data_IF_064656161597
#
_entry.id   IF_064656161597
#
_cell.length_a   1.000
_cell.length_b   1.000
_cell.length_c   1.000
_cell.angle_alpha   90.00
_cell.angle_beta   90.00
_cell.angle_gamma   90.00
#
_symmetry.space_group_name_H-M   'P 1'
#
loop_
_entity.id
_entity.type
_entity.pdbx_description
1 polymer ?
#
# COMPACT_ATOMS: atom_id res chain seq x y z
N UNK A 1 -13.35 -5.64 4.50
CA UNK A 1 -13.38 -5.92 3.21
C UNK A 1 -14.80 -6.19 3.13
N UNK A 2 -15.57 -5.52 2.34
CA UNK A 2 -17.34 -5.93 1.65
C UNK A 2 -17.19 -6.79 1.15
N UNK A 3 -18.51 -6.90 0.54
CA UNK A 3 -18.87 -8.28 0.05
C UNK A 3 -18.08 -8.04 -1.42
N UNK A 4 -18.27 -6.40 -2.10
CA UNK A 4 -17.56 -6.27 -3.55
C UNK A 4 -16.15 -6.86 -3.60
N UNK A 5 -15.26 -6.59 -2.35
CA UNK A 5 -13.83 -6.64 -2.60
C UNK A 5 -13.51 -7.95 -2.24
N UNK A 6 -14.19 -8.78 -1.79
CA UNK A 6 -14.32 -10.00 -1.32
C UNK A 6 -14.73 -11.06 -2.86
N UNK A 7 -15.63 -10.13 -3.66
CA UNK A 7 -15.89 -11.16 -5.39
C UNK A 7 -14.69 -10.45 -5.78
N UNK A 8 -14.36 -9.22 -6.05
CA UNK A 8 -12.73 -9.23 -6.48
C UNK A 8 -11.72 -9.78 -5.98
N UNK A 9 -11.22 -10.36 -5.20
CA UNK A 9 -10.49 -11.65 -4.36
C UNK A 9 -10.55 -12.57 -5.25
N UNK A 10 -11.79 -12.80 -5.05
CA UNK A 10 -12.34 -14.29 -5.20
C UNK A 10 -11.73 -14.66 -7.12
N UNK A 11 -12.60 -13.08 -7.32
CA UNK A 11 -11.82 -13.40 -9.04
C UNK A 11 -10.27 -13.63 -9.42
N UNK A 12 -10.12 -12.74 -8.68
CA UNK A 12 -8.21 -12.53 -8.43
C UNK A 12 -7.65 -14.09 -8.58
N UNK A 13 -7.91 -14.44 -7.14
CA UNK A 13 -7.37 -16.17 -7.18
C UNK A 13 -7.69 -16.62 -8.21
N UNK A 14 -8.84 -16.75 -8.86
CA UNK A 14 -9.19 -17.68 -10.08
C UNK A 14 -8.60 -17.33 -11.06
N UNK A 15 -8.40 -16.25 -11.62
CA UNK A 15 -7.47 -15.89 -12.89
C UNK A 15 -6.02 -16.25 -12.50
N UNK A 16 -5.53 -16.71 -11.24
CA UNK A 16 -4.26 -16.62 -11.35
C UNK A 16 -4.23 -18.55 -10.86
N UNK A 17 -5.05 -19.38 -10.77
CA UNK A 17 -5.14 -20.44 -10.48
C UNK A 17 -5.04 -20.43 -8.83
N UNK A 18 -5.20 -19.82 -8.13
CA UNK A 18 -4.99 -20.00 -6.88
C UNK A 18 -6.02 -20.31 -5.88
N UNK A 19 -6.09 -21.32 -5.05
CA UNK A 19 -6.87 -21.83 -4.38
C UNK A 19 -7.64 -20.71 -3.36
N UNK A 20 -9.06 -21.01 -3.52
CA UNK A 20 -10.07 -19.94 -2.83
C UNK A 20 -9.48 -19.71 -1.03
N UNK A 21 -9.33 -18.21 -0.56
CA UNK A 21 -8.71 -18.24 0.83
C UNK A 21 -6.64 -18.11 0.72
N UNK A 22 -6.61 -18.73 -0.36
CA UNK A 22 -5.33 -18.76 -0.21
C UNK A 22 -4.61 -17.23 0.07
N UNK A 23 -4.88 -16.23 -0.61
CA UNK A 23 -4.15 -15.10 -0.63
C UNK A 23 -4.26 -14.51 1.18
N UNK A 24 -5.50 -14.97 2.22
CA UNK A 24 -5.81 -14.79 2.98
C UNK A 24 -5.31 -15.27 4.31
N UNK A 25 -4.80 -16.93 3.42
CA UNK A 25 -3.91 -17.52 4.49
C UNK A 25 -2.18 -17.27 4.64
N UNK A 26 -2.01 -17.28 3.11
CA UNK A 26 -0.38 -16.41 3.25
C UNK A 26 -0.29 -15.41 3.70
N UNK A 27 -1.09 -14.11 3.73
CA UNK A 27 -1.30 -13.34 4.59
C UNK A 27 -1.11 -13.40 6.11
N UNK A 28 -2.04 -13.87 6.59
CA UNK A 28 -1.85 -13.80 7.75
C UNK A 28 -1.00 -14.69 8.46
N UNK A 29 -0.35 -15.70 8.09
CA UNK A 29 1.02 -16.90 8.18
C UNK A 29 2.04 -15.96 7.92
N UNK A 30 2.48 -14.88 6.96
CA UNK A 30 3.44 -14.24 6.86
C UNK A 30 3.05 -13.07 8.05
N UNK A 31 2.47 -12.86 8.70
CA UNK A 31 2.32 -12.23 9.33
C UNK A 31 2.64 -12.40 11.01
N UNK A 32 2.35 -13.55 10.90
CA UNK A 32 2.75 -14.49 12.33
C UNK A 32 4.56 -15.06 12.19
N UNK A 33 5.27 -14.67 11.18
CA UNK A 33 6.29 -15.23 11.05
C UNK A 33 7.45 -14.55 11.69
N UNK A 34 7.80 -13.11 12.22
CA UNK A 34 8.35 -12.91 13.20
C UNK A 34 8.36 -13.21 14.60
N UNK A 35 7.28 -14.09 14.98
CA UNK A 35 6.29 -14.61 16.07
C UNK A 35 6.69 -16.17 16.30
N UNK A 36 6.81 -16.93 14.74
CA UNK A 36 7.36 -18.14 15.07
C UNK A 36 8.59 -18.84 15.65
N UNK A 37 9.49 -17.86 16.15
CA UNK A 37 10.52 -18.81 17.10
C UNK A 37 10.89 -18.35 18.12
N UNK A 38 10.07 -16.93 18.28
CA UNK A 38 10.74 -16.36 19.61
C UNK A 38 9.44 -14.97 20.01
N UNK A 39 9.49 -14.69 21.11
CA UNK A 39 8.37 -13.41 21.51
C UNK A 39 8.53 -12.25 21.15
N UNK A 40 9.83 -12.25 20.52
CA UNK A 40 10.36 -10.68 20.12
C UNK A 40 9.88 -9.95 19.16
N UNK A 41 9.04 -10.66 17.92
CA UNK A 41 8.22 -10.24 16.90
C UNK A 41 7.20 -9.58 17.92
N UNK A 42 6.39 -9.81 19.01
CA UNK A 42 5.23 -9.99 19.72
C UNK A 42 5.64 -8.24 20.64
N UNK A 43 6.56 -8.49 21.18
CA UNK A 43 7.05 -7.49 22.23
C UNK A 43 8.02 -6.33 21.50
N UNK A 44 8.27 -5.83 20.29
CA UNK A 44 8.70 -5.09 19.10
C UNK A 44 7.57 -4.34 18.68
N UNK A 45 6.00 -5.13 18.69
CA UNK A 45 5.14 -4.37 17.95
C UNK A 45 4.67 -2.82 18.51
N UNK A 46 4.84 -3.04 19.73
CA UNK A 46 4.26 -1.81 20.90
C UNK A 46 5.81 -0.08 20.13
N UNK A 47 7.06 -0.76 19.74
CA UNK A 47 7.94 0.25 19.39
C UNK A 47 7.70 0.17 17.74
N UNK A 48 7.38 -0.43 17.01
CA UNK A 48 6.78 -0.56 15.74
C UNK A 48 5.51 0.18 15.63
N UNK A 49 4.57 0.34 15.93
CA UNK A 49 3.24 1.01 16.42
C UNK A 49 4.01 2.57 16.78
N UNK A 50 4.75 2.73 17.51
CA UNK A 50 4.85 3.92 17.77
C UNK A 50 5.97 4.92 17.15
N UNK A 51 6.30 3.76 15.99
CA UNK A 51 7.63 4.23 15.03
C UNK A 51 7.09 5.28 14.10
N UNK A 52 8.02 6.45 14.43
CA UNK A 52 7.42 7.52 13.24
C UNK A 52 8.76 6.82 11.90
N UNK A 53 8.21 7.96 11.04
CA UNK A 53 9.12 7.43 9.96
C UNK A 53 10.97 7.37 10.04
N UNK A 54 11.36 7.77 10.83
CA UNK A 54 12.80 8.39 10.89
C UNK A 54 13.35 10.12 10.13
N UNK A 55 11.83 10.31 9.51
CA UNK A 55 12.44 11.64 8.77
C UNK A 55 10.49 12.21 8.62
N UNK A 56 10.99 14.32 8.58
CA UNK A 56 9.46 14.67 8.31
C UNK A 56 9.11 14.54 7.06
N UNK A 57 8.34 14.54 6.33
CA UNK A 57 8.07 14.50 4.67
C UNK A 57 8.05 15.74 4.69
N UNK A 58 7.91 16.95 5.16
CA UNK A 58 7.95 18.79 5.24
C UNK A 58 9.05 19.07 5.13
N UNK A 59 9.96 18.37 5.80
CA UNK A 59 11.63 18.73 6.25
C UNK A 59 12.30 18.08 4.89
N UNK A 60 11.71 17.46 3.97
CA UNK A 60 12.75 16.87 3.05
C UNK A 60 13.55 17.94 2.06
N UNK A 61 14.81 17.35 1.99
CA UNK A 61 16.01 18.78 0.98
C UNK A 61 15.19 19.31 -0.53
N UNK A 62 15.77 20.23 -0.75
CA UNK A 62 15.14 20.11 -1.62
C UNK A 62 15.51 19.76 -3.28
N UNK A 63 16.94 18.93 -3.03
CA UNK A 63 17.47 18.17 -3.54
C UNK A 63 16.62 17.01 -3.86
N UNK A 64 15.76 16.61 -2.89
CA UNK A 64 14.84 15.28 -2.94
C UNK A 64 13.28 15.48 -4.03
N UNK A 65 14.04 15.01 -5.59
CA UNK A 65 13.24 15.36 -7.06
C UNK A 65 12.39 14.03 -6.64
N UNK A 66 12.49 12.91 -6.32
CA UNK A 66 11.95 11.90 -6.98
C UNK A 66 10.57 11.96 -6.76
N UNK A 67 9.60 11.61 -8.11
CA UNK A 67 8.35 11.74 -7.60
C UNK A 67 7.91 10.42 -6.65
N UNK A 68 6.81 10.56 -6.28
CA UNK A 68 5.68 9.52 -5.63
C UNK A 68 4.59 9.27 -5.58
N UNK A 69 4.28 8.04 -5.70
CA UNK A 69 2.76 7.65 -5.85
C UNK A 69 2.23 7.28 -4.81
N UNK A 70 1.24 8.10 -4.16
CA UNK A 70 0.23 7.49 -2.82
C UNK A 70 -1.11 7.16 -3.71
N UNK A 71 -0.88 5.66 -2.83
CA UNK A 71 -1.97 4.91 -3.85
C UNK A 71 -3.47 4.63 -1.99
N UNK A 72 -4.57 5.43 -2.53
CA UNK A 72 -5.37 5.19 -1.19
C UNK A 72 -6.69 4.27 -1.61
N UNK A 73 -7.27 3.49 -1.03
CA UNK A 73 -8.97 2.93 -1.23
C UNK A 73 -10.09 4.13 -0.97
N UNK A 74 -10.73 4.41 -1.36
CA UNK A 74 -11.95 5.13 -0.91
C UNK A 74 -12.52 4.67 0.59
N UNK A 75 -12.63 3.23 0.55
CA UNK A 75 -13.18 2.41 1.70
C UNK A 75 -12.49 2.24 2.40
N UNK A 76 -10.91 2.51 2.74
CA UNK A 76 -9.69 2.08 3.76
C UNK A 76 -10.25 2.63 4.75
N UNK A 77 -10.58 1.72 5.79
CA UNK A 77 -10.58 1.82 7.72
C UNK A 77 -9.53 1.68 8.48
N UNK A 78 -8.27 1.38 7.91
CA UNK A 78 -7.14 1.35 8.43
C UNK A 78 -6.08 2.53 7.93
N UNK A 79 -5.82 2.75 6.74
CA UNK A 79 -5.46 3.49 6.20
C UNK A 79 -6.13 4.56 5.90
N UNK A 80 -6.60 5.25 6.60
CA UNK A 80 -7.64 6.61 6.33
C UNK A 80 -7.48 7.52 5.44
N UNK A 81 -7.75 8.12 4.43
CA UNK A 81 -7.76 8.95 3.24
C UNK A 81 -7.04 10.46 3.96
N UNK A 82 -7.38 10.59 4.76
CA UNK A 82 -6.65 11.54 5.88
C UNK A 82 -4.89 11.80 5.73
N UNK A 83 -4.74 10.16 5.82
CA UNK A 83 -3.24 10.16 5.67
C UNK A 83 -2.86 10.33 4.71
N UNK A 84 -3.11 9.56 3.59
CA UNK A 84 -2.92 9.79 1.96
C UNK A 84 -2.86 11.71 1.61
N UNK A 85 -3.93 11.94 2.56
CA UNK A 85 -3.92 13.68 1.71
C UNK A 85 -2.53 14.60 2.48
N UNK A 86 -2.67 14.12 3.69
CA UNK A 86 -1.34 14.60 4.72
C UNK A 86 -0.08 14.00 4.24
N UNK A 87 0.02 13.32 3.27
CA UNK A 87 1.10 12.62 2.43
C UNK A 87 1.65 13.34 0.95
N UNK A 88 0.42 13.76 0.35
CA UNK A 88 0.15 14.49 -0.79
C UNK A 88 0.60 15.85 -0.70
N UNK A 89 0.07 16.25 0.53
CA UNK A 89 0.30 17.86 1.17
C UNK A 89 1.84 17.87 1.21
N UNK A 90 2.60 17.12 2.21
CA UNK A 90 3.86 16.37 2.69
C UNK A 90 4.93 16.52 1.93
N UNK A 91 4.33 15.83 0.55
CA UNK A 91 5.29 15.33 -0.35
C UNK A 91 5.53 16.40 -1.50
N UNK A 92 6.60 17.18 -1.86
CA UNK A 92 6.29 18.23 -3.07
C UNK A 92 5.90 17.77 -4.41
N UNK A 93 6.29 16.03 -4.93
CA UNK A 93 6.31 15.62 -5.89
C UNK A 93 5.30 14.62 -5.65
N UNK A 94 4.79 15.00 -5.11
CA UNK A 94 3.74 13.34 -4.81
C UNK A 94 2.41 13.56 -5.42
N UNK A 95 1.87 12.36 -6.63
CA UNK A 95 0.48 12.30 -6.81
C UNK A 95 -0.48 11.44 -5.81
N UNK A 96 -1.80 11.61 -5.96
CA UNK A 96 -2.59 11.01 -5.22
C UNK A 96 -3.38 9.89 -6.11
N UNK A 97 -3.19 9.12 -6.54
CA UNK A 97 -4.66 7.85 -6.93
C UNK A 97 -5.30 7.24 -5.47
N UNK A 98 -6.84 7.18 -6.49
CA UNK A 98 -7.95 6.96 -5.53
C UNK A 98 -8.63 5.23 -6.29
N UNK A 99 -8.81 4.60 -5.64
CA UNK A 99 -9.39 3.76 -5.61
C UNK A 99 -10.44 2.99 -5.14
N UNK A 100 -11.08 2.57 -5.65
CA UNK A 100 -12.60 1.85 -5.52
C UNK A 100 -12.42 0.80 -4.39
N UNK A 101 -12.82 0.85 -3.40
CA UNK A 101 -12.31 -0.52 -2.24
C UNK A 101 -12.01 0.17 -1.28
N UNK A 102 -11.47 -0.82 -0.22
CA UNK A 102 -11.11 -1.09 1.14
C UNK A 102 -9.39 -1.14 1.07
N UNK A 103 -8.69 -1.68 2.39
CA UNK A 103 -7.42 -1.26 2.42
C UNK A 103 -6.71 -2.44 1.60
N UNK A 104 -7.38 -3.04 0.73
CA UNK A 104 -6.31 -3.98 0.13
C UNK A 104 -6.77 -3.55 -1.09
N UNK A 105 -7.44 -2.65 -1.85
CA UNK A 105 -7.68 -2.32 -2.78
C UNK A 105 -6.58 -2.74 -4.27
N UNK A 106 -5.75 -1.90 -3.47
CA UNK A 106 -4.25 -2.13 -4.66
C UNK A 106 -3.92 -3.20 -4.74
N UNK A 107 -3.84 -4.11 -4.30
CA UNK A 107 -3.45 -5.13 -4.15
C UNK A 107 -3.73 -5.95 -5.50
N UNK A 108 -5.13 -5.94 -5.46
CA UNK A 108 -5.70 -6.38 -7.25
C UNK A 108 -5.18 -5.80 -8.54
N UNK A 109 -5.07 -4.54 -8.12
CA UNK A 109 -4.60 -2.81 -9.69
C UNK A 109 -3.05 -3.05 -9.92
N UNK A 110 -2.29 -3.31 -8.71
CA UNK A 110 -1.04 -3.11 -8.35
C UNK A 110 -0.31 -2.85 -9.59
N UNK A 111 -0.22 -4.35 -10.32
CA UNK A 111 0.49 -4.42 -11.67
C UNK A 111 0.72 -3.49 -12.87
N UNK A 112 -1.25 -2.73 -12.91
CA UNK A 112 -1.51 -2.24 -14.28
C UNK A 112 -1.83 -0.37 -13.46
N UNK A 113 -1.64 -0.15 -11.87
CA UNK A 113 -1.18 1.00 -11.47
C UNK A 113 0.53 1.42 -11.99
N UNK A 114 1.26 0.20 -11.17
CA UNK A 114 3.30 0.26 -11.62
C UNK A 114 3.07 0.93 -13.09
N UNK A 115 2.36 -0.34 -14.21
CA UNK A 115 2.86 -0.14 -15.36
C UNK A 115 2.48 1.40 -15.95
N UNK A 116 1.45 1.87 -15.90
CA UNK A 116 0.54 3.10 -16.16
C UNK A 116 2.03 4.13 -15.36
N UNK A 117 2.20 4.40 -14.08
CA UNK A 117 2.88 5.08 -13.71
C UNK A 117 4.30 5.34 -14.29
N UNK A 118 4.91 4.19 -14.44
CA UNK A 118 6.23 4.37 -14.97
C UNK A 118 6.25 4.59 -16.37
N UNK A 119 5.31 4.60 -17.66
CA UNK A 119 4.75 4.67 -18.80
C UNK A 119 4.88 6.26 -19.00
N UNK A 120 4.32 6.44 -17.63
CA UNK A 120 4.00 8.18 -18.00
C UNK A 120 5.11 9.14 -17.56
N UNK A 121 5.98 8.01 -16.04
CA UNK A 121 7.50 9.08 -15.70
C UNK A 121 8.71 9.01 -17.22
N UNK A 122 8.58 7.77 -17.72
CA UNK A 122 9.22 7.67 -19.18
C UNK A 122 9.30 8.62 -20.03
N UNK A 123 7.74 8.87 -20.59
CA UNK A 123 7.36 10.06 -21.26
C UNK A 123 7.96 11.69 -20.80
N UNK A 124 7.50 11.85 -19.39
CA UNK A 124 7.84 13.19 -19.30
C UNK A 124 9.82 12.96 -19.01
N UNK A 125 10.29 11.89 -18.66
CA UNK A 125 11.92 12.31 -18.77
C UNK A 125 12.31 12.09 -20.28
N UNK A 126 11.71 12.07 -21.06
CA UNK A 126 12.50 12.26 -22.32
C UNK A 126 11.93 13.55 -23.30
N UNK A 127 10.65 14.78 -22.61
CA UNK A 127 10.45 16.09 -22.96
C UNK A 127 11.42 16.69 -22.35
#
# INVERSE_FOLDING_TARGET
MDDEEKAKLHKWEEERNHPSGWVLETMARNMCLSMSKTMDGFNTVAYILHSDWGFDPKNLPSSSKRKVLIIAGKGDKIAHMEMSTYLVESYPNAELQILDGGHVASFFEINGIIKNWLTNLDKELDE
#
